data_IF_646089104462
#
_entry.id   IF_646089104462
#
_cell.length_a   1.000
_cell.length_b   1.000
_cell.length_c   1.000
_cell.angle_alpha   90.00
_cell.angle_beta   90.00
_cell.angle_gamma   90.00
#
_symmetry.space_group_name_H-M   'P 1'
#
loop_
_entity.id
_entity.type
_entity.pdbx_description
1 polymer ?
#
# COMPACT_ATOMS: atom_id res chain seq x y z
N UNK A 1 -9.68 4.93 11.85
CA UNK A 1 -7.72 4.73 11.64
C UNK A 1 -7.03 5.65 12.29
N UNK A 2 -6.35 4.83 13.20
CA UNK A 2 -5.43 6.14 14.11
C UNK A 2 -4.08 6.00 14.28
N UNK A 3 -3.73 4.59 13.08
CA UNK A 3 -1.86 4.74 12.96
C UNK A 3 -1.67 5.07 11.43
N UNK A 4 -1.20 6.15 10.95
CA UNK A 4 -0.89 6.61 9.53
C UNK A 4 0.62 6.18 9.63
N UNK A 5 0.73 5.80 8.46
CA UNK A 5 2.88 5.43 7.70
C UNK A 5 2.54 7.07 7.13
N UNK A 6 4.29 7.33 7.76
CA UNK A 6 4.41 8.57 7.33
C UNK A 6 6.11 8.71 6.61
N UNK A 7 6.13 9.31 5.60
CA UNK A 7 7.96 9.19 5.28
C UNK A 7 8.42 10.87 5.74
N UNK A 8 9.48 10.64 6.56
CA UNK A 8 10.67 11.89 6.92
C UNK A 8 11.14 12.48 5.67
N UNK A 9 11.78 13.10 5.67
CA UNK A 9 12.56 14.10 4.46
C UNK A 9 13.45 13.57 4.37
N UNK A 10 14.68 12.69 5.00
CA UNK A 10 15.68 12.15 4.64
C UNK A 10 15.46 10.76 3.77
N UNK A 11 13.77 10.18 3.79
CA UNK A 11 13.19 8.77 3.08
C UNK A 11 12.87 7.75 3.98
N UNK A 12 13.34 7.81 5.56
CA UNK A 12 12.63 6.90 6.42
C UNK A 12 11.47 7.12 6.70
N UNK A 13 10.51 5.86 6.74
CA UNK A 13 9.42 5.74 7.11
C UNK A 13 9.20 5.34 9.06
N UNK A 14 7.82 6.55 9.21
CA UNK A 14 7.63 6.08 10.80
C UNK A 14 5.48 5.45 10.78
N UNK A 15 5.28 4.98 11.81
CA UNK A 15 4.10 4.84 12.00
C UNK A 15 4.01 6.42 13.37
N UNK A 16 2.68 6.80 12.83
CA UNK A 16 2.44 8.05 13.45
C UNK A 16 0.79 7.29 13.86
N UNK A 17 0.92 8.08 15.40
CA UNK A 17 -0.62 7.66 16.22
C UNK A 17 -1.11 9.34 16.38
N UNK A 18 -2.36 9.77 15.10
CA UNK A 18 -2.94 10.68 14.84
C UNK A 18 -3.67 11.11 16.33
N UNK A 19 -3.75 9.88 17.32
CA UNK A 19 -4.76 10.87 18.67
C UNK A 19 -3.82 11.12 19.38
N UNK A 20 -2.51 10.39 19.83
CA UNK A 20 -1.69 11.49 21.01
C UNK A 20 -0.59 12.37 19.50
N UNK A 21 -0.62 12.17 18.72
CA UNK A 21 0.02 13.25 18.25
C UNK A 21 1.77 12.56 18.28
N UNK A 22 1.96 11.74 18.35
CA UNK A 22 3.20 11.24 18.60
C UNK A 22 3.71 9.89 17.90
N UNK A 23 4.71 9.32 17.61
CA UNK A 23 5.65 7.99 17.11
C UNK A 23 4.72 6.97 17.63
N UNK A 24 3.93 6.20 16.97
CA UNK A 24 3.87 5.10 17.16
C UNK A 24 4.61 4.09 18.04
N UNK A 25 4.38 3.63 19.69
CA UNK A 25 5.34 2.66 19.89
C UNK A 25 4.51 1.55 19.91
N UNK A 26 5.71 0.09 19.51
CA UNK A 26 5.09 -1.08 19.59
C UNK A 26 6.07 -1.77 20.15
N UNK A 27 5.56 -2.71 21.59
CA UNK A 27 6.45 -3.41 22.49
C UNK A 27 7.52 -2.59 23.11
N UNK A 28 7.66 -1.17 23.57
CA UNK A 28 8.24 -0.06 24.01
C UNK A 28 9.54 0.49 23.12
N UNK A 29 9.18 0.23 22.05
CA UNK A 29 9.91 0.17 20.53
C UNK A 29 9.40 1.69 20.02
N UNK A 30 9.71 3.05 19.72
CA UNK A 30 8.97 3.36 18.80
C UNK A 30 9.75 3.02 17.13
N UNK A 31 8.26 2.83 16.76
CA UNK A 31 8.47 2.72 15.22
C UNK A 31 9.03 3.71 13.85
N UNK A 32 10.20 4.14 14.21
CA UNK A 32 10.49 4.95 13.31
C UNK A 32 11.87 4.17 12.79
N UNK A 33 12.27 5.04 11.55
CA UNK A 33 13.55 3.82 10.92
C UNK A 33 13.41 3.04 9.53
N UNK A 34 12.01 3.01 9.57
CA UNK A 34 11.41 1.45 8.54
C UNK A 34 11.42 2.02 7.23
N UNK A 35 11.44 0.47 6.62
CA UNK A 35 10.88 0.74 5.49
C UNK A 35 9.49 1.30 4.96
N UNK A 36 9.23 1.66 3.83
CA UNK A 36 7.61 2.09 3.33
C UNK A 36 6.82 0.59 3.60
N UNK A 37 7.52 -0.82 3.46
CA UNK A 37 6.74 -2.02 3.47
C UNK A 37 6.70 -2.11 4.75
N UNK A 38 7.57 -2.12 5.65
CA UNK A 38 7.09 -2.11 7.10
C UNK A 38 6.24 -1.16 7.78
N UNK A 39 6.24 0.26 7.38
CA UNK A 39 5.81 1.17 8.04
C UNK A 39 3.54 0.68 7.44
N UNK A 40 3.48 0.30 6.30
CA UNK A 40 2.51 0.24 5.47
C UNK A 40 1.72 -1.13 6.28
N UNK A 41 2.77 -2.29 6.74
CA UNK A 41 2.30 -3.68 7.37
C UNK A 41 2.03 -3.00 8.69
N UNK A 42 2.53 -2.65 9.77
CA UNK A 42 2.82 -2.06 11.03
C UNK A 42 1.12 -1.11 11.06
N UNK A 43 0.63 -0.38 10.18
CA UNK A 43 0.00 1.10 10.01
C UNK A 43 -1.21 0.31 9.99
N UNK A 44 -1.44 -1.50 9.29
CA UNK A 44 -2.75 -1.87 8.61
C UNK A 44 -2.75 -2.66 10.25
N UNK A 45 -1.67 -3.52 10.44
CA UNK A 45 -1.65 -4.34 11.82
C UNK A 45 -2.11 -3.56 12.96
N UNK A 46 -1.71 -2.17 13.36
CA UNK A 46 -1.77 -1.60 14.23
C UNK A 46 -3.43 -0.97 14.27
N UNK A 47 -4.25 -0.64 13.20
CA UNK A 47 -5.31 -0.38 12.57
C UNK A 47 -6.27 -1.39 13.06
N UNK A 48 -5.96 -2.89 12.68
CA UNK A 48 -6.74 -3.67 12.71
C UNK A 48 -6.62 -4.74 14.47
N UNK A 49 -5.60 -4.49 15.11
CA UNK A 49 -5.57 -4.92 16.30
C UNK A 49 -6.36 -3.53 17.68
N UNK A 50 -6.20 -2.62 16.91
CA UNK A 50 -7.08 -1.79 17.36
C UNK A 50 -8.56 -1.30 17.36
N UNK A 51 -9.14 -2.39 16.37
CA UNK A 51 -10.76 -2.50 15.53
C UNK A 51 -10.96 -4.07 14.85
N UNK A 52 -11.73 -4.78 16.01
CA UNK A 52 -12.74 -5.95 15.60
C UNK A 52 -13.23 -5.92 13.89
N UNK A 53 -12.42 -5.89 13.18
CA UNK A 53 -13.24 -5.38 12.11
C UNK A 53 -12.44 -5.93 10.43
N UNK A 54 -12.49 -7.09 10.65
CA UNK A 54 -11.75 -8.04 9.20
C UNK A 54 -10.75 -7.13 8.00
N UNK A 55 -9.12 -8.55 7.84
CA UNK A 55 -9.10 -7.99 7.14
C UNK A 55 -9.16 -8.08 6.02
N UNK A 56 -8.74 -7.35 4.52
CA UNK A 56 -8.59 -7.27 3.46
C UNK A 56 -7.41 -8.65 3.16
N UNK A 57 -8.20 -9.63 2.02
CA UNK A 57 -7.11 -10.69 1.97
C UNK A 57 -5.53 -10.00 1.38
N UNK A 58 -4.81 -10.35 1.96
CA UNK A 58 -3.39 -10.25 1.27
C UNK A 58 -3.13 -11.03 0.24
N UNK A 59 -3.37 -9.77 -1.19
CA UNK A 59 -3.27 -10.60 -2.22
C UNK A 59 -1.52 -11.01 -2.62
N UNK A 60 -1.21 -11.98 -1.82
CA UNK A 60 0.13 -12.98 -2.55
C UNK A 60 -0.26 -13.11 -4.12
N UNK A 61 0.03 -11.99 -5.37
CA UNK A 61 -0.52 -12.44 -6.41
C UNK A 61 0.17 -11.28 -7.42
N UNK A 62 0.84 -10.16 -7.87
CA UNK A 62 0.86 -9.49 -8.53
C UNK A 62 2.57 -8.61 -8.75
N UNK A 63 3.21 -9.58 -9.31
CA UNK A 63 3.26 -9.77 -10.96
C UNK A 63 3.57 -8.28 -11.23
N UNK A 64 4.81 -7.65 -11.37
CA UNK A 64 5.04 -6.61 -12.67
C UNK A 64 4.39 -6.40 -14.20
N UNK A 65 4.69 -5.54 -14.39
CA UNK A 65 4.41 -5.13 -16.05
C UNK A 65 3.08 -6.29 -16.77
N UNK A 66 1.96 -5.91 -16.75
CA UNK A 66 0.60 -6.20 -17.94
C UNK A 66 -0.05 -5.34 -18.07
N UNK A 67 0.10 -3.96 -17.97
CA UNK A 67 -0.94 -3.13 -18.24
C UNK A 67 -0.87 -2.05 -19.65
N UNK A 68 -0.52 -3.13 -20.62
CA UNK A 68 -0.35 -2.24 -22.13
C UNK A 68 -0.66 -2.95 -23.53
N UNK A 69 -1.54 -3.82 -23.00
CA UNK A 69 -1.79 -5.30 -24.29
C UNK A 69 -3.70 -4.83 -24.32
N UNK A 70 -4.32 -3.72 -24.64
CA UNK A 70 -5.71 -4.35 -25.20
C UNK A 70 -5.91 -3.12 -26.17
N UNK A 71 -5.17 -1.91 -26.53
CA UNK A 71 -5.64 -0.79 -27.61
C UNK A 71 -5.44 -1.43 -28.81
N UNK A 72 -4.54 -2.03 -29.49
CA UNK A 72 -3.88 -2.48 -30.94
C UNK A 72 -4.77 -3.25 -31.73
N UNK A 73 -5.42 -4.84 -30.57
CA UNK A 73 -6.31 -5.13 -31.73
C UNK A 73 -7.71 -4.93 -32.15
N UNK A 74 -8.25 -3.83 -31.99
CA UNK A 74 -9.20 -3.41 -33.13
C UNK A 74 -9.49 -2.55 -34.38
N UNK A 75 -8.35 -1.94 -34.29
CA UNK A 75 -8.40 -1.07 -35.93
C UNK A 75 -7.57 -2.06 -36.77
N UNK A 76 -6.96 -3.19 -37.05
CA UNK A 76 -6.46 -4.22 -38.26
C UNK A 76 -7.18 -4.75 -38.76
N UNK A 77 -8.61 -5.14 -38.13
CA UNK A 77 -9.91 -6.09 -38.21
C UNK A 77 -10.66 -5.10 -38.91
N UNK A 78 -10.51 -3.70 -39.55
CA UNK A 78 -11.24 -2.79 -40.37
C UNK A 78 -10.68 -2.72 -41.50
N UNK A 79 -9.85 -2.75 -41.81
CA UNK A 79 -9.16 -2.78 -43.55
C UNK A 79 -8.99 -4.00 -44.60
N UNK A 80 -9.60 -5.34 -43.76
CA UNK A 80 -10.17 -6.38 -44.47
C UNK A 80 -10.95 -6.57 -44.90
N UNK A 81 -11.89 -5.86 -45.06
CA UNK A 81 -13.56 -6.08 -45.58
C UNK A 81 -13.91 -4.65 -46.39
N UNK A 82 -12.97 -3.98 -46.75
CA UNK A 82 -13.03 -2.89 -48.16
C UNK A 82 -12.33 -3.17 -49.12
N UNK A 83 -11.37 -4.43 -49.86
CA UNK A 83 -11.13 -4.51 -50.84
C UNK A 83 -11.85 -5.51 -51.14
#
# INVERSE_FOLDING_TARGET
MRFVAVQDPTGSWAVFDTVNEEPAEFAGRVLIGLTSHEAQWLTVAANEGAGAGKPAPVDHGQAGKAERRQLIVLQEKRERSSG
#
